data_IF_653463727432
#
_entry.id   IF_653463727432
#
_cell.length_a   1.000
_cell.length_b   1.000
_cell.length_c   1.000
_cell.angle_alpha   90.00
_cell.angle_beta   90.00
_cell.angle_gamma   90.00
#
_symmetry.space_group_name_H-M   'P 1'
#
loop_
_entity.id
_entity.type
_entity.pdbx_description
1 polymer ?
#
# COMPACT_ATOMS: atom_id res chain seq x y z
N UNK A 1 31.77 3.26 1.99
CA UNK A 1 30.63 2.98 2.27
C UNK A 1 29.76 2.68 0.39
N UNK A 2 29.00 1.85 0.19
CA UNK A 2 28.15 1.91 -0.42
C UNK A 2 26.33 2.42 -0.11
N UNK A 3 25.66 2.96 -0.92
CA UNK A 3 24.25 2.92 -1.37
C UNK A 3 23.42 1.84 -1.96
N UNK A 4 22.55 1.29 -1.63
CA UNK A 4 21.74 -0.25 -1.83
C UNK A 4 20.69 0.41 -2.22
N UNK A 5 19.79 0.29 -3.38
CA UNK A 5 18.33 0.25 -3.26
C UNK A 5 17.72 -1.27 -3.33
N UNK A 6 16.97 -1.62 -2.84
CA UNK A 6 16.39 -2.82 -3.18
C UNK A 6 14.54 -2.84 -3.60
N UNK A 7 14.43 -3.47 -4.41
CA UNK A 7 12.84 -3.70 -4.73
C UNK A 7 12.22 -4.96 -3.83
N UNK A 8 11.22 -4.57 -3.00
CA UNK A 8 10.77 -5.75 -2.56
C UNK A 8 8.99 -6.19 -2.68
N UNK A 9 9.15 -7.32 -2.83
CA UNK A 9 7.90 -8.16 -2.69
C UNK A 9 7.13 -8.73 -1.62
N UNK A 10 5.96 -8.37 -0.79
CA UNK A 10 5.74 -9.35 0.11
C UNK A 10 4.36 -9.35 0.36
N UNK A 11 3.87 -10.96 1.51
CA UNK A 11 2.47 -10.41 1.89
C UNK A 11 2.13 -10.00 3.47
N UNK A 12 1.56 -8.94 3.40
CA UNK A 12 1.25 -8.02 4.54
C UNK A 12 0.28 -9.05 5.79
N UNK A 13 0.43 -9.83 5.13
CA UNK A 13 -0.80 -10.70 6.46
C UNK A 13 -0.60 -10.65 7.83
N UNK A 14 0.83 -10.94 7.93
CA UNK A 14 1.14 -11.78 9.46
C UNK A 14 1.87 -10.72 9.88
N UNK A 15 1.99 -9.60 8.95
CA UNK A 15 2.57 -8.05 9.63
C UNK A 15 2.19 -7.26 10.67
N UNK A 16 2.26 -6.27 11.13
CA UNK A 16 2.04 -5.35 12.35
C UNK A 16 2.45 -4.01 11.17
N UNK A 17 2.23 -4.41 9.39
CA UNK A 17 2.97 -3.48 8.20
C UNK A 17 4.49 -3.04 8.41
N UNK A 18 5.11 -2.14 7.81
CA UNK A 18 6.92 -2.08 7.36
C UNK A 18 7.24 -1.29 8.45
N UNK A 19 7.00 -1.07 9.48
CA UNK A 19 6.99 -0.22 10.77
C UNK A 19 6.27 0.14 11.80
N UNK A 20 6.18 -0.93 12.61
CA UNK A 20 5.12 -0.14 14.35
C UNK A 20 5.72 1.12 14.89
N UNK A 21 5.49 2.16 15.49
CA UNK A 21 5.91 3.12 16.48
C UNK A 21 5.73 2.84 17.80
N UNK A 22 5.22 1.96 18.09
CA UNK A 22 5.42 0.95 19.61
C UNK A 22 6.49 0.04 19.93
N UNK A 23 6.91 -0.12 20.84
CA UNK A 23 7.70 -0.45 21.25
C UNK A 23 7.51 -2.22 21.35
N UNK A 24 6.80 -2.68 21.46
CA UNK A 24 6.04 -4.03 21.77
C UNK A 24 5.38 -4.30 19.52
N UNK A 25 6.41 -6.02 19.65
CA UNK A 25 5.63 -6.16 18.35
C UNK A 25 6.46 -5.53 17.06
N UNK A 26 7.63 -4.92 17.31
CA UNK A 26 9.01 -4.67 16.08
C UNK A 26 9.40 -5.89 15.26
N UNK A 27 9.49 -7.12 16.13
CA UNK A 27 9.63 -7.91 15.19
C UNK A 27 8.91 -8.86 14.16
N UNK A 28 7.75 -8.48 14.42
CA UNK A 28 6.76 -8.56 13.53
C UNK A 28 6.23 -7.92 12.83
N UNK A 29 6.92 -6.54 12.63
CA UNK A 29 6.79 -5.76 11.04
C UNK A 29 8.05 -6.20 10.07
N UNK A 30 7.86 -5.94 8.19
CA UNK A 30 8.44 -6.11 7.15
C UNK A 30 10.19 -5.54 7.57
N UNK A 31 10.03 -4.21 8.15
CA UNK A 31 11.40 -3.96 8.18
C UNK A 31 12.27 -4.69 9.16
N UNK A 32 11.54 -5.12 9.86
CA UNK A 32 13.10 -5.65 11.00
C UNK A 32 13.22 -7.03 10.67
N UNK A 33 12.20 -8.10 9.70
CA UNK A 33 12.49 -9.09 9.12
C UNK A 33 13.92 -8.68 8.21
N UNK A 34 14.18 -7.69 7.63
CA UNK A 34 14.93 -7.41 6.52
C UNK A 34 16.33 -6.71 7.35
N UNK A 35 16.21 -6.12 8.10
CA UNK A 35 17.29 -5.57 9.07
C UNK A 35 17.79 -6.34 9.50
N UNK A 36 17.33 -7.54 9.94
CA UNK A 36 17.42 -8.63 10.87
C UNK A 36 18.36 -9.53 9.87
N UNK A 37 17.70 -9.70 8.88
CA UNK A 37 18.59 -11.00 7.53
C UNK A 37 19.60 -9.91 7.36
N UNK A 38 19.64 -8.45 6.63
CA UNK A 38 20.89 -7.71 6.94
C UNK A 38 22.13 -7.60 7.76
N UNK A 39 22.02 -7.74 9.09
CA UNK A 39 22.95 -7.70 9.95
C UNK A 39 23.74 -8.97 9.74
N UNK A 40 22.35 -10.23 9.88
CA UNK A 40 23.15 -11.46 9.44
C UNK A 40 24.12 -11.60 8.21
N UNK A 41 24.06 -10.89 7.02
CA UNK A 41 24.58 -10.83 5.78
C UNK A 41 25.89 -9.97 6.29
N UNK A 42 25.96 -9.27 6.94
CA UNK A 42 27.10 -7.49 7.18
C UNK A 42 27.60 -7.17 8.32
N UNK A 43 26.87 -8.05 8.83
CA UNK A 43 27.29 -7.92 11.05
C UNK A 43 27.00 -6.16 11.46
N UNK A 44 26.58 -5.72 10.30
CA UNK A 44 25.98 -4.05 10.57
C UNK A 44 24.92 -3.82 11.12
N UNK A 45 24.92 -2.82 11.99
CA UNK A 45 23.58 -2.45 12.42
C UNK A 45 22.49 -1.48 11.20
N UNK A 46 22.07 -1.93 10.40
CA UNK A 46 21.54 -1.00 8.78
C UNK A 46 20.64 -0.10 9.19
N UNK A 47 20.50 0.56 8.85
CA UNK A 47 18.91 1.85 8.80
C UNK A 47 18.43 1.69 7.56
N UNK A 48 17.20 1.05 7.39
CA UNK A 48 16.32 0.89 6.42
C UNK A 48 15.48 2.47 5.80
N UNK A 49 15.62 3.27 4.38
CA UNK A 49 15.00 4.16 4.20
C UNK A 49 13.74 3.55 3.09
N UNK A 50 12.54 3.62 3.47
CA UNK A 50 11.16 3.06 2.39
C UNK A 50 10.84 4.33 2.16
N UNK A 51 10.42 4.02 0.89
CA UNK A 51 9.28 4.68 -0.18
C UNK A 51 7.99 4.94 0.46
N UNK A 52 7.94 3.78 1.02
CA UNK A 52 6.27 3.83 1.57
C UNK A 52 5.74 2.84 3.06
N UNK A 53 5.30 3.46 3.79
CA UNK A 53 5.40 2.47 5.01
C UNK A 53 3.64 1.92 4.94
N UNK A 54 3.49 0.91 4.87
CA UNK A 54 2.36 -0.16 4.82
C UNK A 54 2.01 -0.49 5.79
N UNK A 55 0.35 -0.28 6.64
CA UNK A 55 -0.53 -0.41 7.76
C UNK A 55 -0.08 -1.69 7.79
N UNK A 56 -0.61 -2.27 9.28
CA UNK A 56 -0.77 -3.73 9.57
C UNK A 56 -1.65 -4.68 8.19
N UNK A 57 -1.02 -5.26 7.65
CA UNK A 57 -2.20 -6.79 7.09
C UNK A 57 -2.28 -6.27 5.46
N UNK A 58 -1.36 -4.76 5.09
CA UNK A 58 -1.52 -4.58 3.89
C UNK A 58 -0.04 -4.86 3.37
N UNK A 59 0.10 -5.49 1.69
CA UNK A 59 0.64 -6.15 0.82
C UNK A 59 1.70 -4.98 0.13
N UNK A 60 2.46 -5.93 -0.45
CA UNK A 60 3.42 -4.64 -1.73
C UNK A 60 4.07 -5.69 -2.65
N UNK A 61 3.37 -5.40 -3.73
CA UNK A 61 4.15 -5.45 -4.78
C UNK A 61 5.77 -5.15 -5.76
N UNK A 62 6.17 -3.71 -5.21
CA UNK A 62 7.38 -3.30 -5.08
C UNK A 62 7.41 -1.75 -4.41
N UNK A 63 7.91 -2.92 -3.09
CA UNK A 63 8.20 -2.14 -2.27
C UNK A 63 9.52 -1.36 -2.23
N UNK A 64 10.42 -0.23 -2.40
CA UNK A 64 11.42 0.42 -2.60
C UNK A 64 12.25 0.83 -1.34
N UNK A 65 13.10 0.36 -0.84
CA UNK A 65 14.02 0.64 0.20
C UNK A 65 15.39 0.58 -0.10
N UNK A 66 16.33 1.97 0.67
CA UNK A 66 17.73 2.25 0.20
C UNK A 66 18.30 2.10 2.10
N UNK A 67 19.69 1.58 1.82
CA UNK A 67 20.76 1.61 2.81
C UNK A 67 21.63 1.88 2.52
N UNK A 68 22.57 2.64 3.22
CA UNK A 68 24.20 2.78 2.93
C UNK A 68 24.80 1.19 4.03
N UNK A 69 25.96 0.91 3.90
CA UNK A 69 26.36 -0.14 4.22
C UNK A 69 27.92 -0.02 3.68
N UNK A 70 28.80 -0.72 4.77
CA UNK A 70 30.76 -0.74 4.71
C UNK A 70 30.50 -2.16 3.76
N UNK A 71 29.83 -3.10 3.92
CA UNK A 71 30.04 -4.32 3.12
C UNK A 71 30.07 -4.12 1.11
N UNK A 72 31.70 -5.12 1.36
CA UNK A 72 31.97 -5.46 -0.41
C UNK A 72 31.08 -5.92 -1.21
N UNK A 73 29.77 -6.36 -0.52
CA UNK A 73 28.92 -7.31 -1.52
C UNK A 73 28.53 -6.28 -2.23
N UNK A 74 28.75 -7.02 -3.43
CA UNK A 74 28.05 -6.81 -5.11
C UNK A 74 26.62 -6.30 -5.02
N UNK A 75 25.49 -5.62 -5.51
CA UNK A 75 24.28 -5.61 -4.90
C UNK A 75 23.29 -7.13 -5.28
N UNK A 76 23.54 -8.04 -6.21
CA UNK A 76 23.39 -8.56 -6.39
C UNK A 76 23.39 -10.12 -5.67
N UNK A 77 24.12 -10.03 -5.09
CA UNK A 77 24.67 -10.73 -3.89
C UNK A 77 23.64 -10.41 -2.37
N UNK A 78 23.28 -9.32 -2.30
CA UNK A 78 22.33 -8.50 -1.46
C UNK A 78 21.15 -9.69 -1.82
N UNK A 79 20.71 -9.50 -3.06
CA UNK A 79 19.43 -10.26 -3.94
C UNK A 79 19.28 -11.22 -3.17
N UNK A 80 20.65 -12.09 -3.68
CA UNK A 80 20.34 -13.29 -3.43
C UNK A 80 20.58 -13.74 -1.98
N UNK A 81 21.63 -13.70 -1.12
CA UNK A 81 21.58 -13.63 0.28
C UNK A 81 20.38 -13.45 1.02
N UNK A 82 19.79 -12.15 0.87
CA UNK A 82 18.71 -12.13 1.21
C UNK A 82 17.13 -12.77 1.31
N UNK A 83 17.02 -12.68 -0.36
CA UNK A 83 15.95 -14.24 0.25
C UNK A 83 16.67 -15.91 0.17
N UNK A 84 17.53 -15.99 0.49
CA UNK A 84 17.88 -17.18 1.33
C UNK A 84 17.53 -17.33 3.15
N UNK A 85 17.47 -15.59 3.66
CA UNK A 85 17.06 -15.78 4.94
C UNK A 85 15.62 -14.88 5.06
N UNK A 86 15.47 -14.25 4.00
CA UNK A 86 13.72 -13.78 4.51
C UNK A 86 12.86 -15.34 4.52
N UNK A 87 11.85 -14.87 5.42
CA UNK A 87 10.62 -16.03 4.94
C UNK A 87 10.03 -15.83 4.17
N UNK A 88 9.60 -16.82 3.62
CA UNK A 88 8.87 -16.79 2.22
C UNK A 88 7.64 -16.13 1.82
N UNK A 89 6.91 -15.51 2.65
CA UNK A 89 6.40 -14.13 2.51
C UNK A 89 7.00 -12.82 2.19
N UNK A 90 8.35 -12.53 2.52
CA UNK A 90 9.19 -11.61 1.54
C UNK A 90 9.87 -11.96 0.70
N UNK A 91 10.32 -11.24 -0.63
CA UNK A 91 11.14 -11.51 -1.65
C UNK A 91 11.96 -10.26 -1.99
N UNK A 92 13.29 -10.25 -2.33
CA UNK A 92 13.91 -9.13 -2.82
C UNK A 92 13.94 -9.41 -4.51
N UNK A 93 13.29 -8.53 -5.17
CA UNK A 93 12.94 -8.95 -6.60
C UNK A 93 14.19 -8.43 -7.00
N UNK A 94 14.88 -6.90 -6.83
CA UNK A 94 16.23 -6.35 -8.01
C UNK A 94 16.78 -5.87 -6.33
N UNK A 95 18.23 -5.46 -6.41
CA UNK A 95 19.04 -5.09 -5.75
C UNK A 95 20.24 -4.39 -7.06
N UNK A 96 20.18 -3.02 -6.62
CA UNK A 96 21.01 -2.13 -7.59
C UNK A 96 21.71 -0.97 -6.35
N UNK A 97 22.92 -0.04 -7.19
CA UNK A 97 23.61 0.50 -6.19
C UNK A 97 22.77 1.84 -6.99
N UNK A 98 23.04 2.50 -5.76
CA UNK A 98 21.94 4.21 -5.75
C UNK A 98 23.41 5.19 -5.68
N UNK A 99 22.82 6.35 -5.98
CA UNK A 99 23.92 7.51 -5.59
C UNK A 99 23.91 7.67 -4.01
N UNK A 100 25.24 8.14 -4.13
CA UNK A 100 25.21 8.23 -2.13
C UNK A 100 23.91 8.81 -1.24
N UNK A 101 23.36 10.14 -2.21
CA UNK A 101 22.52 11.08 -1.43
C UNK A 101 21.07 10.35 -1.66
N UNK A 102 20.78 9.06 -2.82
CA UNK A 102 19.54 8.49 -2.71
C UNK A 102 18.87 7.90 -1.52
N UNK A 103 17.33 8.37 -1.00
CA UNK A 103 16.76 7.74 0.00
C UNK A 103 15.44 7.72 -0.38
N UNK A 104 15.25 6.40 -0.53
CA UNK A 104 14.00 5.83 -1.00
C UNK A 104 12.37 7.01 -0.36
N UNK A 105 12.72 7.41 0.76
CA UNK A 105 11.73 7.80 1.51
C UNK A 105 11.33 9.49 0.86
N UNK A 106 12.80 10.06 0.67
CA UNK A 106 12.75 11.37 0.17
C UNK A 106 12.67 11.50 -1.06
N UNK A 107 13.34 10.81 -1.94
CA UNK A 107 13.37 11.40 -3.17
C UNK A 107 12.29 10.61 -4.12
N UNK A 108 11.43 10.00 -3.61
CA UNK A 108 10.01 9.36 -4.07
C UNK A 108 9.17 10.41 -4.93
N UNK A 109 8.65 10.29 -6.09
CA UNK A 109 7.65 11.38 -6.69
C UNK A 109 6.50 11.31 -6.23
N UNK A 110 5.91 9.48 -6.64
CA UNK A 110 4.46 9.00 -6.24
C UNK A 110 4.86 8.38 -5.69
N UNK A 111 3.67 7.77 -5.29
CA UNK A 111 3.33 5.91 -4.93
C UNK A 111 1.61 5.81 -5.22
N UNK A 112 1.49 4.36 -6.15
CA UNK A 112 0.53 3.72 -6.38
C UNK A 112 0.28 2.49 -5.50
N UNK A 113 -0.80 3.01 -4.88
CA UNK A 113 -1.89 1.19 -4.00
C UNK A 113 -2.62 1.02 -5.09
N UNK A 114 -3.30 -0.29 -4.74
CA UNK A 114 -4.26 -0.89 -5.42
C UNK A 114 -5.19 -1.35 -4.53
N UNK A 115 -6.54 -1.18 -4.45
CA UNK A 115 -7.67 -2.39 -3.84
C UNK A 115 -8.29 -3.38 -4.89
N UNK A 116 -7.96 -4.55 -4.72
CA UNK A 116 -9.10 -5.57 -4.70
C UNK A 116 -9.98 -5.73 -4.50
N UNK A 117 -10.84 -6.33 -5.10
CA UNK A 117 -12.47 -7.07 -4.18
C UNK A 117 -12.83 -7.65 -5.35
N UNK A 118 -13.41 -9.03 -5.03
CA UNK A 118 -14.08 -9.84 -5.21
C UNK A 118 -15.30 -9.87 -5.45
N UNK A 119 -16.24 -9.19 -6.46
CA UNK A 119 -17.12 -9.34 -6.82
C UNK A 119 -18.57 -9.75 -6.77
N UNK A 120 -18.29 -11.47 -7.14
CA UNK A 120 -18.77 -12.45 -7.60
C UNK A 120 -19.66 -12.75 -6.42
N UNK A 121 -20.84 -13.33 -6.82
CA UNK A 121 -22.25 -14.21 -5.93
C UNK A 121 -20.42 -15.02 -4.62
N UNK A 122 -19.95 -15.71 -4.96
CA UNK A 122 -18.96 -16.69 -4.55
C UNK A 122 -17.40 -16.05 -4.35
N UNK A 123 -17.27 -16.03 -3.24
CA UNK A 123 -15.51 -15.20 -2.59
C UNK A 123 -14.65 -17.01 -3.18
N UNK A 124 -14.04 -15.87 -4.47
CA UNK A 124 -12.52 -16.45 -4.93
C UNK A 124 -11.61 -16.92 -3.94
N UNK A 125 -11.81 -18.20 -3.08
CA UNK A 125 -10.62 -18.74 -2.19
C UNK A 125 -9.51 -18.66 -2.86
N UNK A 126 -8.88 -18.73 -3.93
CA UNK A 126 -7.65 -18.65 -4.52
C UNK A 126 -6.97 -17.16 -4.71
N UNK A 127 -8.01 -15.84 -4.32
CA UNK A 127 -7.81 -14.65 -3.90
C UNK A 127 -8.19 -13.79 -2.56
N UNK A 128 -8.15 -15.34 -1.84
CA UNK A 128 -8.58 -14.90 -0.54
C UNK A 128 -7.89 -13.91 0.59
N UNK A 129 -6.32 -14.24 0.32
CA UNK A 129 -5.26 -13.14 0.89
C UNK A 129 -5.06 -12.25 0.45
N UNK A 130 -5.81 -11.81 -0.75
CA UNK A 130 -5.27 -10.35 -1.64
C UNK A 130 -6.52 -9.34 -2.32
N UNK A 131 -7.57 -10.25 -1.60
CA UNK A 131 -8.79 -9.48 -1.98
C UNK A 131 -9.97 -9.37 -0.69
N UNK A 132 -10.86 -8.20 -1.12
CA UNK A 132 -11.74 -8.21 -0.10
C UNK A 132 -12.86 -8.43 -0.85
N UNK A 133 -14.01 -9.14 -0.37
CA UNK A 133 -15.58 -9.75 -0.41
C UNK A 133 -16.19 -8.47 -0.53
N UNK A 134 -17.05 -7.88 -1.58
CA UNK A 134 -18.13 -7.51 -1.86
C UNK A 134 -19.47 -7.67 -2.72
N UNK A 135 -20.25 -8.47 -2.23
CA UNK A 135 -21.40 -8.39 -3.07
C UNK A 135 -22.77 -8.30 -2.83
N UNK A 136 -23.57 -7.60 -3.38
CA UNK A 136 -23.70 -7.31 -4.84
C UNK A 136 -22.53 -6.12 -5.07
N UNK A 137 -22.21 -6.35 -6.39
CA UNK A 137 -20.74 -5.24 -6.18
C UNK A 137 -21.03 -3.80 -6.51
N UNK A 138 -20.48 -2.64 -6.04
CA UNK A 138 -20.67 -1.44 -6.00
C UNK A 138 -21.24 -0.75 -7.26
N UNK A 139 -21.79 0.62 -7.34
CA UNK A 139 -21.68 1.31 -8.20
C UNK A 139 -20.74 1.90 -8.55
N UNK A 140 -20.13 1.63 -9.79
CA UNK A 140 -18.68 1.92 -10.19
C UNK A 140 -19.21 3.74 -10.73
N UNK A 141 -19.80 3.90 -11.00
CA UNK A 141 -20.19 5.03 -11.98
C UNK A 141 -20.70 6.23 -11.12
N UNK A 142 -21.34 5.90 -9.82
CA UNK A 142 -20.99 6.76 -9.29
C UNK A 142 -19.86 6.83 -7.73
N UNK A 143 -19.25 5.97 -8.09
CA UNK A 143 -17.85 5.96 -7.27
C UNK A 143 -16.60 6.80 -7.93
N UNK A 144 -17.05 6.52 -9.65
CA UNK A 144 -15.74 7.70 -10.56
C UNK A 144 -16.78 8.77 -10.21
N UNK A 145 -17.62 9.43 -9.88
CA UNK A 145 -18.32 10.91 -9.96
C UNK A 145 -17.51 11.47 -8.34
N UNK A 146 -18.00 10.91 -6.95
CA UNK A 146 -17.15 10.50 -5.83
C UNK A 146 -15.82 11.27 -6.04
N UNK A 147 -14.66 9.91 -6.60
CA UNK A 147 -13.55 9.96 -6.79
C UNK A 147 -13.05 11.18 -7.61
N UNK A 148 -13.62 11.87 -8.34
CA UNK A 148 -13.29 13.13 -9.48
C UNK A 148 -13.22 14.39 -8.41
N UNK A 149 -14.19 14.58 -7.35
CA UNK A 149 -13.90 15.40 -5.94
C UNK A 149 -13.37 15.23 -5.19
N UNK A 150 -12.53 13.91 -4.89
CA UNK A 150 -11.12 13.82 -4.51
C UNK A 150 -9.80 14.04 -5.09
N UNK A 151 -9.77 13.85 -6.34
CA UNK A 151 -8.43 14.60 -7.24
C UNK A 151 -8.01 15.93 -6.83
N UNK A 152 -7.01 15.96 -6.60
CA UNK A 152 -6.18 16.81 -6.71
C UNK A 152 -5.21 17.26 -5.23
N UNK A 153 -4.95 18.53 -5.20
CA UNK A 153 -4.07 19.03 -3.99
C UNK A 153 -5.27 19.68 -2.64
N UNK A 154 -5.01 18.74 -1.49
CA UNK A 154 -6.10 19.05 -0.76
C UNK A 154 -4.73 18.94 0.54
N UNK A 155 -5.70 19.37 2.01
CA UNK A 155 -5.87 18.75 3.06
C UNK A 155 -6.55 17.45 3.72
N UNK A 156 -6.09 16.73 3.85
CA UNK A 156 -6.53 15.24 3.88
C UNK A 156 -5.74 14.75 5.04
N UNK A 157 -5.31 15.99 6.12
CA UNK A 157 -6.15 15.69 7.42
C UNK A 157 -6.88 15.02 8.03
N UNK A 158 -8.03 14.85 7.40
CA UNK A 158 -9.44 13.95 7.57
C UNK A 158 -8.85 12.86 7.03
N UNK A 159 -8.29 12.42 6.19
CA UNK A 159 -8.21 11.07 5.88
C UNK A 159 -6.97 10.27 6.18
N UNK A 160 -6.14 11.00 7.68
CA UNK A 160 -5.25 10.57 8.38
C UNK A 160 -5.65 9.54 9.34
N UNK A 161 -5.41 8.36 10.34
CA UNK A 161 -5.35 7.53 11.27
C UNK A 161 -4.62 8.27 12.11
N UNK A 162 -3.94 9.10 12.46
CA UNK A 162 -3.18 9.86 13.34
C UNK A 162 -3.57 11.50 13.42
N UNK A 163 -3.67 12.49 14.81
CA UNK A 163 -4.02 13.82 13.94
C UNK A 163 -2.69 14.12 13.97
N UNK A 164 -2.78 14.77 12.76
CA UNK A 164 -1.17 15.90 12.43
C UNK A 164 -1.57 17.51 12.42
N UNK A 165 -0.72 18.25 12.89
CA UNK A 165 -0.83 19.54 12.79
C UNK A 165 -0.62 20.13 11.23
N UNK A 166 0.57 19.28 10.76
CA UNK A 166 1.37 19.82 9.73
C UNK A 166 1.61 18.75 8.85
N UNK A 167 1.86 19.21 7.40
CA UNK A 167 2.22 18.08 5.97
C UNK A 167 1.16 17.29 5.78
N UNK A 168 -0.05 17.98 5.91
CA UNK A 168 -1.09 17.11 5.57
C UNK A 168 -1.51 17.34 4.44
N UNK A 169 -1.56 18.24 4.03
CA UNK A 169 -1.83 18.88 1.92
C UNK A 169 -0.89 17.43 1.40
N UNK A 170 -1.39 17.08 0.60
CA UNK A 170 -1.31 16.11 -0.49
C UNK A 170 -1.61 16.50 -1.91
N UNK A 171 -1.71 15.82 -2.96
CA UNK A 171 -1.78 15.84 -3.77
C UNK A 171 -1.99 14.20 -4.54
N UNK A 172 -3.55 14.59 -4.93
CA UNK A 172 -3.94 12.93 -5.26
C UNK A 172 -4.57 13.13 -6.57
N UNK A 173 -3.20 11.92 -7.63
CA UNK A 173 -2.51 12.77 -8.40
C UNK A 173 -3.90 11.67 -9.67
N UNK A 174 -4.04 10.59 -9.02
CA UNK A 174 -5.10 9.93 -10.01
C UNK A 174 -6.03 8.94 -9.29
N UNK A 175 -7.30 8.39 -9.65
CA UNK A 175 -7.93 7.11 -8.71
C UNK A 175 -8.69 6.51 -10.46
N UNK A 176 -8.50 5.44 -10.29
CA UNK A 176 -9.02 4.48 -11.63
C UNK A 176 -9.57 3.38 -10.94
N UNK A 177 -10.65 2.54 -11.77
CA UNK A 177 -11.39 1.82 -11.60
C UNK A 177 -11.26 0.97 -12.49
N UNK A 178 -10.42 -0.22 -12.28
CA UNK A 178 -10.46 -1.79 -13.52
C UNK A 178 -10.92 -2.37 -13.10
N UNK A 179 -12.26 -3.29 -13.31
CA UNK A 179 -13.27 -4.71 -13.87
C UNK A 179 -12.54 -5.55 -14.43
N UNK A 180 -12.40 -6.17 -13.76
CA UNK A 180 -12.44 -7.90 -14.69
C UNK A 180 -13.45 -8.79 -14.39
N UNK A 181 -13.98 -9.72 -15.70
CA UNK A 181 -14.89 -10.32 -15.34
C UNK A 181 -16.05 -10.89 -16.88
N UNK A 182 -16.43 -11.65 -16.99
CA UNK A 182 -17.56 -12.19 -18.07
C UNK A 182 -18.86 -11.99 -17.35
N UNK A 183 -19.95 -11.18 -17.76
CA UNK A 183 -20.94 -10.92 -17.44
C UNK A 183 -22.16 -12.16 -17.53
N UNK A 184 -21.33 -13.26 -18.17
CA UNK A 184 -22.23 -13.76 -18.94
C UNK A 184 -21.70 -15.45 -18.48
N UNK A 185 -20.64 -15.40 -17.89
CA UNK A 185 -20.30 -16.75 -17.55
C UNK A 185 -20.84 -17.86 -16.03
N UNK A 186 -21.15 -19.37 -16.41
CA UNK A 186 -21.04 -20.04 -15.48
C UNK A 186 -20.58 -19.78 -13.74
N UNK A 187 -21.71 -19.49 -12.73
CA UNK A 187 -20.88 -19.31 -10.97
C UNK A 187 -19.53 -19.73 -11.04
N UNK A 188 -19.06 -20.75 -11.74
CA UNK A 188 -17.93 -21.71 -11.48
C UNK A 188 -16.56 -20.97 -12.31
N UNK A 189 -17.17 -20.28 -12.82
CA UNK A 189 -16.37 -19.63 -13.89
C UNK A 189 -16.18 -18.22 -13.98
N UNK A 190 -16.98 -17.38 -12.48
CA UNK A 190 -17.40 -16.08 -12.14
C UNK A 190 -16.47 -15.58 -11.74
N UNK A 191 -15.52 -14.81 -11.60
CA UNK A 191 -14.18 -14.07 -11.33
C UNK A 191 -14.43 -12.53 -11.06
N UNK A 192 -15.70 -12.49 -10.68
CA UNK A 192 -16.05 -10.76 -11.50
C UNK A 192 -14.97 -10.26 -10.18
N UNK A 193 -14.44 -8.68 -10.64
CA UNK A 193 -13.20 -8.58 -9.44
C UNK A 193 -13.49 -7.00 -10.22
N UNK A 194 -13.25 -5.99 -9.00
CA UNK A 194 -13.06 -4.50 -9.14
C UNK A 194 -11.78 -4.18 -8.74
N UNK A 195 -10.70 -3.22 -9.13
CA UNK A 195 -9.74 -2.95 -8.38
C UNK A 195 -9.85 -1.58 -8.23
N UNK A 196 -9.82 -0.49 -7.32
CA UNK A 196 -9.61 0.35 -7.62
C UNK A 196 -8.10 0.95 -7.06
N UNK A 197 -7.71 1.85 -8.05
CA UNK A 197 -5.82 2.46 -8.38
C UNK A 197 -6.07 3.79 -7.60
N UNK A 198 -5.07 4.03 -6.49
CA UNK A 198 -4.99 5.39 -6.53
C UNK A 198 -3.22 5.94 -6.39
N UNK A 199 -3.47 6.66 -7.02
CA UNK A 199 -1.80 7.40 -7.01
C UNK A 199 -1.93 8.90 -6.62
N UNK A 200 -0.64 9.18 -5.72
CA UNK A 200 -0.54 10.12 -4.53
C UNK A 200 0.50 10.64 -4.79
N UNK A 201 0.88 11.92 -4.75
CA UNK A 201 2.67 12.47 -4.70
C UNK A 201 3.16 11.74 -3.35
N UNK A 202 2.23 11.43 -2.19
CA UNK A 202 2.15 10.90 -0.81
C UNK A 202 1.42 10.05 0.00
N UNK A 203 1.11 9.75 0.82
CA UNK A 203 -0.20 8.91 1.55
C UNK A 203 0.09 9.53 3.27
N UNK A 204 -1.00 9.86 4.02
CA UNK A 204 -0.82 9.85 5.22
C UNK A 204 -1.05 8.41 5.62
N UNK A 205 -0.85 8.31 7.23
CA UNK A 205 -1.01 7.27 7.48
C UNK A 205 -2.74 6.61 7.58
N UNK A 206 -3.00 5.33 6.90
CA UNK A 206 -4.35 4.68 6.84
C UNK A 206 -5.42 5.60 5.82
N UNK A 207 -4.60 6.75 5.41
CA UNK A 207 -5.10 7.38 3.78
C UNK A 207 -5.24 6.32 2.63
N UNK A 208 -5.00 5.32 2.42
CA UNK A 208 -5.09 4.87 1.38
C UNK A 208 -6.65 3.80 1.83
N UNK A 209 -6.63 3.38 2.58
CA UNK A 209 -7.94 2.45 3.19
C UNK A 209 -9.23 3.60 3.55
N UNK A 210 -9.15 4.52 4.13
CA UNK A 210 -10.39 5.56 4.53
C UNK A 210 -10.42 6.14 3.12
N UNK A 211 -9.77 6.04 1.84
CA UNK A 211 -10.11 6.51 0.66
C UNK A 211 -11.16 5.70 0.20
N UNK A 212 -10.44 4.40 -0.02
CA UNK A 212 -11.26 2.59 -0.27
C UNK A 212 -12.36 3.23 0.05
N UNK A 213 -12.38 3.03 1.99
CA UNK A 213 -14.17 2.95 2.33
C UNK A 213 -15.19 4.02 1.97
N UNK A 214 -14.47 4.85 1.78
CA UNK A 214 -15.01 6.11 1.40
C UNK A 214 -16.12 6.14 0.06
N UNK A 215 -15.34 5.42 -0.68
CA UNK A 215 -15.57 5.61 -2.16
C UNK A 215 -16.64 4.51 -2.33
N UNK A 216 -16.24 2.95 -1.39
CA UNK A 216 -16.98 1.88 -1.24
C UNK A 216 -18.23 2.10 -0.66
N UNK A 217 -18.56 2.67 0.86
CA UNK A 217 -19.93 3.25 0.96
C UNK A 217 -20.55 4.20 0.25
N UNK A 218 -20.06 5.15 -0.80
CA UNK A 218 -20.95 5.91 -1.56
C UNK A 218 -21.06 5.03 -2.76
N UNK A 219 -20.54 3.74 -3.75
CA UNK A 219 -20.52 2.80 -4.36
C UNK A 219 -21.93 2.13 -4.15
N UNK A 220 -22.39 1.62 -2.75
CA UNK A 220 -23.02 0.67 -1.82
C UNK A 220 -24.44 1.64 -1.67
N UNK A 221 -24.02 3.12 -1.74
CA UNK A 221 -25.65 3.96 -1.50
C UNK A 221 -25.42 4.06 0.09
N UNK A 222 -24.81 3.74 0.92
CA UNK A 222 -24.78 3.63 2.51
C UNK A 222 -24.22 5.11 2.29
N UNK A 223 -23.66 6.27 1.85
CA UNK A 223 -23.00 7.79 1.71
C UNK A 223 -23.51 8.22 0.71
N UNK A 224 -23.88 9.15 0.98
CA UNK A 224 -23.84 10.34 -0.41
C UNK A 224 -22.56 11.18 -0.43
N UNK A 225 -22.03 11.27 -2.01
CA UNK A 225 -20.85 11.75 -2.48
C UNK A 225 -20.82 12.76 -2.05
N UNK A 226 -21.57 13.83 -1.31
CA UNK A 226 -22.10 15.39 -1.13
C UNK A 226 -21.19 15.48 0.52
N UNK A 227 -20.86 13.69 1.58
CA UNK A 227 -20.27 13.52 2.32
C UNK A 227 -19.09 14.45 2.14
N UNK A 228 -18.59 14.61 0.94
CA UNK A 228 -16.91 14.44 0.52
C UNK A 228 -16.38 15.90 0.57
N UNK A 229 -17.26 17.00 0.49
CA UNK A 229 -17.04 18.87 0.68
C UNK A 229 -17.38 18.61 2.55
N UNK A 230 -18.17 18.01 2.82
CA UNK A 230 -18.36 17.99 4.22
C UNK A 230 -17.05 17.54 5.61
N UNK A 231 -17.03 16.30 4.61
CA UNK A 231 -15.36 15.50 5.51
C UNK A 231 -14.43 16.64 4.80
N UNK A 232 -14.03 17.21 3.93
CA UNK A 232 -13.02 18.29 3.87
C UNK A 232 -12.70 19.44 5.00
N UNK A 233 -14.04 19.64 5.08
CA UNK A 233 -14.94 21.15 6.13
C UNK A 233 -14.34 20.25 7.71
N UNK A 234 -14.36 19.12 7.53
CA UNK A 234 -14.09 18.95 9.31
C UNK A 234 -15.35 18.54 9.90
N UNK A 235 -16.53 18.39 9.55
CA UNK A 235 -17.92 18.22 9.41
C UNK A 235 -18.80 16.73 9.53
N UNK A 236 -17.97 16.39 8.96
CA UNK A 236 -18.19 14.53 8.85
C UNK A 236 -16.34 13.71 8.68
N UNK A 237 -16.37 13.04 9.61
CA UNK A 237 -15.50 12.03 9.74
C UNK A 237 -15.52 10.69 8.88
N UNK A 238 -14.01 9.99 8.16
CA UNK A 238 -13.73 8.83 7.61
C UNK A 238 -13.62 7.97 8.35
N UNK A 239 -13.93 6.74 8.04
CA UNK A 239 -13.66 5.49 9.21
C UNK A 239 -12.79 4.57 8.08
N UNK A 240 -12.44 3.60 8.32
CA UNK A 240 -12.01 2.16 7.96
C UNK A 240 -13.34 0.97 7.80
N UNK A 241 -13.95 0.87 7.00
CA UNK A 241 -14.68 -0.10 6.81
C UNK A 241 -14.33 -1.44 6.02
N UNK A 242 -13.18 -1.36 5.24
CA UNK A 242 -12.88 -1.94 4.06
C UNK A 242 -11.76 -3.33 4.85
N UNK A 243 -11.04 -4.34 4.46
CA UNK A 243 -10.34 -4.82 4.77
C UNK A 243 -9.07 -4.68 4.48
N UNK A 244 -8.14 -4.29 5.64
CA UNK A 244 -6.55 -4.26 5.03
C UNK A 244 -5.95 -5.50 3.80
N UNK A 245 -6.35 -6.71 3.96
CA UNK A 245 -6.31 -7.54 3.13
C UNK A 245 -6.06 -7.01 1.42
N UNK A 246 -7.64 -6.28 0.97
CA UNK A 246 -7.22 -6.32 -0.12
C UNK A 246 -6.73 -5.22 -1.07
N UNK A 247 -5.79 -4.33 0.03
CA UNK A 247 -4.88 -2.97 -0.15
C UNK A 247 -3.28 -3.47 -0.38
N UNK A 248 -2.81 -3.17 -2.02
CA UNK A 248 -1.25 -3.06 -1.84
C UNK A 248 -0.49 -2.37 -2.15
N UNK A 249 0.91 -1.93 -2.17
CA UNK A 249 1.18 -1.52 -2.70
C UNK A 249 1.79 -1.52 -3.91
N UNK A 250 1.30 -0.73 -4.99
CA UNK A 250 1.72 -1.61 -6.19
C UNK A 250 2.97 -0.86 -6.79
N UNK A 251 3.73 -0.05 -6.47
CA UNK A 251 4.81 0.90 -7.22
C UNK A 251 5.26 2.05 -6.61
N UNK A 252 6.37 2.53 -6.00
CA UNK A 252 7.04 3.72 -5.93
C UNK A 252 7.80 4.35 -6.97
N UNK A 253 7.38 5.50 -7.84
CA UNK A 253 7.99 5.97 -8.57
C UNK A 253 9.36 7.35 -8.08
N UNK A 254 10.22 7.52 -8.73
CA UNK A 254 11.54 8.09 -8.81
C UNK A 254 11.87 9.19 -9.63
#
# INVERSE_FOLDING_TARGET
MQNIRLTLQYNGTRYLGWQRPAKDGYEKTVSYKITSALRGITGEDIVLHAGAKTEPGVHAMAQTVSFQTGSDLAPEQFRRNLNQYLPQDISVLDAAAAPDRFRADLNARSRTYEYRICTAPVYDIFTYGYSAHLFPAPDIDVMKKAAAMLIGRHDFGCFSGVRKKKGTEKDLLDIRFETTGKTNAPVSENRDSLTIILTANDFLYQMPLRLVSLLLEIGQGLRSSESIPNIFAGKEKTAISCDAKGLLLRSVQY
#
